data_IF_747620108101
#
_entry.id   IF_747620108101
#
_cell.length_a   1.000
_cell.length_b   1.000
_cell.length_c   1.000
_cell.angle_alpha   90.00
_cell.angle_beta   90.00
_cell.angle_gamma   90.00
#
_symmetry.space_group_name_H-M   'P 1'
#
loop_
_entity.id
_entity.type
_entity.pdbx_description
1 polymer ?
#
# COMPACT_ATOMS: atom_id res chain seq x y z
N UNK A 1 21.06 1.15 15.54
CA UNK A 1 20.73 1.29 14.09
C UNK A 1 19.00 1.01 13.78
N UNK A 2 18.54 2.65 13.10
CA UNK A 2 17.13 2.58 13.18
C UNK A 2 16.84 1.97 12.01
N UNK A 3 16.16 1.45 11.31
CA UNK A 3 15.68 0.83 10.56
C UNK A 3 14.62 1.46 10.20
N UNK A 4 14.98 2.01 8.71
CA UNK A 4 14.52 3.55 8.13
C UNK A 4 12.58 2.06 8.03
N UNK A 5 12.06 2.48 8.35
CA UNK A 5 10.76 2.48 8.67
C UNK A 5 10.17 3.33 7.38
N UNK A 6 10.01 2.45 5.90
CA UNK A 6 9.52 3.47 5.03
C UNK A 6 8.21 3.65 5.38
N UNK A 7 7.69 4.88 6.26
CA UNK A 7 6.91 5.58 6.38
C UNK A 7 6.18 5.94 5.72
N UNK A 8 5.97 6.31 4.39
CA UNK A 8 5.49 6.35 3.27
C UNK A 8 5.33 7.78 3.23
N UNK A 9 5.30 8.43 4.46
CA UNK A 9 5.29 10.08 4.35
C UNK A 9 6.49 11.31 3.09
N UNK A 10 7.74 10.82 2.54
CA UNK A 10 8.22 11.69 1.61
C UNK A 10 7.57 11.57 0.29
N UNK A 11 6.99 11.07 0.77
CA UNK A 11 5.66 11.53 -1.02
C UNK A 11 4.40 11.81 -1.05
N UNK A 12 3.83 12.24 0.15
CA UNK A 12 2.56 12.52 0.53
C UNK A 12 2.59 13.53 1.15
N UNK A 13 1.55 14.84 0.92
CA UNK A 13 1.67 16.11 1.17
C UNK A 13 0.70 16.34 2.31
N UNK A 14 -0.22 15.06 2.68
CA UNK A 14 -1.21 14.63 4.08
C UNK A 14 -0.94 13.30 4.26
N UNK A 15 0.12 13.04 5.19
CA UNK A 15 -0.13 11.68 5.96
C UNK A 15 -0.77 11.01 6.70
N UNK A 16 -0.97 9.90 6.47
CA UNK A 16 -1.72 9.57 8.30
C UNK A 16 -1.30 9.92 9.48
N UNK A 17 -1.85 10.15 10.52
CA UNK A 17 -1.34 9.92 11.57
C UNK A 17 -0.95 8.61 11.78
N UNK A 18 -0.10 8.54 13.06
CA UNK A 18 0.57 7.10 13.45
C UNK A 18 -0.72 6.33 14.02
N UNK A 19 -1.69 6.70 14.63
CA UNK A 19 -2.78 6.12 14.71
C UNK A 19 -3.45 5.76 13.33
N UNK A 20 -3.70 6.40 12.95
CA UNK A 20 -4.04 5.64 11.45
C UNK A 20 -3.60 4.80 10.87
N UNK A 21 -2.32 5.13 10.76
CA UNK A 21 -1.39 4.42 10.27
C UNK A 21 -1.36 2.78 10.49
N UNK A 22 -1.16 2.41 12.15
CA UNK A 22 -1.27 1.45 12.84
C UNK A 22 -2.69 0.85 12.81
N UNK A 23 -3.84 1.38 12.79
CA UNK A 23 -5.14 1.01 12.55
C UNK A 23 -5.54 -0.50 11.75
N UNK A 24 -6.06 -1.50 12.35
CA UNK A 24 -6.18 -2.73 11.69
C UNK A 24 -7.23 -2.66 10.81
N UNK A 25 -6.96 -3.22 9.33
CA UNK A 25 -8.09 -2.65 8.28
C UNK A 25 -8.64 -4.17 8.86
N UNK A 26 -10.35 -4.43 9.29
CA UNK A 26 -11.06 -5.52 9.86
C UNK A 26 -11.20 -6.17 8.23
N UNK A 27 -11.70 -5.69 7.19
CA UNK A 27 -11.97 -7.08 6.03
C UNK A 27 -11.12 -6.49 4.94
N UNK A 28 -9.58 -6.61 4.53
CA UNK A 28 -8.77 -6.48 4.11
C UNK A 28 -9.41 -6.90 2.61
N UNK A 29 -9.75 -7.83 2.36
CA UNK A 29 -10.58 -7.95 0.95
C UNK A 29 -11.20 -7.18 0.38
N UNK A 30 -12.16 -6.59 1.45
CA UNK A 30 -13.33 -5.42 1.20
C UNK A 30 -12.86 -4.07 0.77
N UNK A 31 -11.50 -3.73 1.73
CA UNK A 31 -10.76 -2.41 1.40
C UNK A 31 -10.07 -2.24 0.58
N UNK A 32 -9.63 -3.34 0.14
CA UNK A 32 -8.74 -3.52 -1.31
C UNK A 32 -9.29 -3.56 -2.77
N UNK A 33 -10.76 -4.24 -2.08
CA UNK A 33 -11.82 -4.16 -3.79
C UNK A 33 -12.16 -2.92 -3.50
N UNK A 34 -12.61 -1.89 -2.72
CA UNK A 34 -13.64 -1.08 -3.17
C UNK A 34 -11.95 0.29 -3.63
N UNK A 35 -11.11 0.26 -3.00
CA UNK A 35 -10.07 0.85 -3.68
C UNK A 35 -10.04 1.16 -4.98
N UNK A 36 -9.88 -0.60 -5.70
CA UNK A 36 -9.85 -0.87 -7.07
C UNK A 36 -10.79 -0.81 -7.61
N UNK A 37 -12.10 -0.47 -6.94
CA UNK A 37 -13.42 -0.49 -7.72
C UNK A 37 -13.70 1.33 -7.99
N UNK A 38 -12.80 2.00 -7.22
CA UNK A 38 -12.85 4.00 -7.27
C UNK A 38 -12.17 3.99 -8.03
N UNK A 39 -10.91 3.15 -8.30
CA UNK A 39 -9.35 3.67 -9.46
C UNK A 39 -9.71 2.80 -10.92
N UNK A 40 -10.48 2.24 -10.91
CA UNK A 40 -10.69 1.02 -11.81
C UNK A 40 -9.77 0.40 -12.44
N UNK A 41 -9.48 -0.52 -11.40
CA UNK A 41 -8.41 -1.48 -11.32
C UNK A 41 -8.72 -2.87 -11.02
N UNK A 42 -7.84 -4.05 -11.65
CA UNK A 42 -8.11 -5.22 -11.08
C UNK A 42 -7.88 -5.56 -9.73
N UNK A 43 -8.48 -6.26 -8.82
CA UNK A 43 -8.34 -6.31 -7.41
C UNK A 43 -6.51 -7.01 -7.41
N UNK A 44 -5.32 -7.02 -6.38
CA UNK A 44 -4.77 -8.02 -6.39
C UNK A 44 -4.58 -8.97 -5.44
N UNK A 45 -4.22 -10.11 -5.52
CA UNK A 45 -4.22 -11.47 -4.96
C UNK A 45 -3.58 -10.52 -3.30
N UNK A 46 -4.00 -10.88 -2.42
CA UNK A 46 -3.65 -10.47 -1.17
C UNK A 46 -2.76 -11.93 0.03
N UNK A 47 -1.83 -11.72 -0.12
CA UNK A 47 -0.96 -12.64 0.79
C UNK A 47 -0.80 -12.80 2.22
N UNK A 48 -1.15 -13.03 3.01
CA UNK A 48 -1.53 -13.26 4.52
C UNK A 48 -0.33 -13.71 4.88
N UNK A 49 1.12 -13.23 5.15
CA UNK A 49 2.00 -13.71 5.81
C UNK A 49 2.59 -14.18 7.28
N UNK A 50 2.13 -15.47 7.34
CA UNK A 50 2.20 -15.65 8.93
C UNK A 50 3.21 -15.54 9.58
N UNK A 51 4.09 -15.83 8.96
CA UNK A 51 5.98 -16.41 9.65
C UNK A 51 6.65 -15.12 8.11
N UNK A 52 7.42 -14.66 9.04
CA UNK A 52 8.69 -13.55 8.11
C UNK A 52 9.89 -13.49 9.19
N UNK A 53 11.11 -13.59 9.04
CA UNK A 53 12.32 -13.67 9.45
C UNK A 53 12.91 -12.26 10.09
N UNK A 54 12.18 -11.55 11.24
CA UNK A 54 12.56 -10.52 11.81
C UNK A 54 11.21 -9.62 12.40
N UNK A 55 11.87 -8.78 13.72
CA UNK A 55 10.84 -7.74 13.84
C UNK A 55 10.56 -6.61 13.38
N UNK A 56 9.97 -6.86 11.75
CA UNK A 56 10.53 -5.62 10.94
C UNK A 56 9.89 -6.14 9.24
N UNK A 57 9.35 -6.96 9.46
CA UNK A 57 8.53 -6.91 8.25
C UNK A 57 6.79 -6.18 8.01
N UNK A 58 7.28 -5.20 7.03
CA UNK A 58 6.10 -4.64 6.18
C UNK A 58 5.53 -4.72 4.99
N UNK A 59 4.60 -4.45 4.56
CA UNK A 59 4.22 -4.99 3.27
C UNK A 59 5.14 -5.24 2.20
N UNK A 60 4.62 -5.67 1.25
CA UNK A 60 5.10 -5.70 -0.36
C UNK A 60 4.32 -6.06 -1.24
N UNK A 61 4.28 -5.44 -2.71
CA UNK A 61 4.08 -5.52 -3.56
C UNK A 61 4.59 -6.45 -4.93
N UNK A 62 4.04 -7.38 -5.04
CA UNK A 62 5.09 -8.30 -6.25
C UNK A 62 4.09 -7.69 -7.62
N UNK A 63 4.66 -7.08 -8.15
CA UNK A 63 4.21 -6.86 -9.91
C UNK A 63 4.16 -7.69 -10.92
N UNK A 64 5.09 -8.47 -10.64
CA UNK A 64 4.59 -9.69 -11.49
C UNK A 64 3.50 -10.68 -11.20
N UNK A 65 3.60 -10.85 -10.29
CA UNK A 65 1.84 -11.75 -9.47
C UNK A 65 1.27 -11.01 -9.29
N UNK A 66 1.05 -9.69 -9.53
CA UNK A 66 0.11 -8.86 -8.88
C UNK A 66 -0.30 -9.43 -7.05
N UNK A 67 0.56 -9.41 -6.43
CA UNK A 67 0.26 -9.56 -4.98
C UNK A 67 0.59 -8.75 -4.17
N UNK A 68 0.13 -8.55 -3.15
CA UNK A 68 0.48 -7.94 -2.11
C UNK A 68 0.60 -8.72 -0.74
N UNK A 69 1.52 -8.73 -0.31
CA UNK A 69 2.24 -9.62 0.88
C UNK A 69 2.18 -8.45 1.81
N UNK A 70 1.40 -9.51 2.99
CA UNK A 70 1.55 -8.45 4.51
C UNK A 70 1.15 -9.33 5.85
N UNK A 71 1.90 -9.17 6.83
CA UNK A 71 2.06 -9.43 8.12
C UNK A 71 0.84 -8.78 8.74
N UNK A 72 0.91 -7.86 8.95
CA UNK A 72 -0.63 -7.04 9.99
C UNK A 72 -1.24 -6.41 8.88
N UNK A 73 -2.32 -6.33 9.10
CA UNK A 73 -3.28 -5.54 8.19
C UNK A 73 -3.78 -4.19 8.80
N UNK A 74 -2.02 -3.50 8.66
CA UNK A 74 -2.43 -2.30 9.37
C UNK A 74 -2.85 -1.15 8.13
N UNK A 75 -3.65 -0.28 8.40
CA UNK A 75 -4.30 0.83 7.16
C UNK A 75 -3.11 1.47 6.17
N UNK A 76 -2.36 1.92 6.79
CA UNK A 76 -0.77 2.21 6.40
C UNK A 76 -0.25 1.63 5.03
N UNK A 77 0.37 0.61 5.96
CA UNK A 77 0.82 -0.74 4.65
C UNK A 77 -0.16 -0.91 3.68
N UNK A 78 -1.60 -1.48 3.96
CA UNK A 78 -2.23 -1.90 2.71
C UNK A 78 -2.44 -1.04 1.62
N UNK A 79 -2.69 0.38 2.23
CA UNK A 79 -2.69 1.64 1.38
C UNK A 79 -1.18 1.62 0.53
N UNK A 80 -0.37 1.68 1.24
CA UNK A 80 1.39 1.62 0.67
C UNK A 80 1.12 0.65 -0.56
N UNK A 81 0.92 -0.43 -0.09
CA UNK A 81 1.48 -1.43 -1.33
C UNK A 81 0.04 -1.34 -2.34
N UNK A 82 -0.93 -0.97 -2.06
CA UNK A 82 -2.08 -1.00 -3.42
C UNK A 82 -1.93 0.02 -4.48
N UNK A 83 -1.08 1.51 -3.51
CA UNK A 83 -0.74 2.10 -4.62
C UNK A 83 0.28 1.86 -5.69
N UNK A 84 1.38 1.25 -4.91
CA UNK A 84 2.37 0.62 -6.13
C UNK A 84 1.24 -0.30 -7.28
N UNK A 85 0.12 -1.17 -6.64
CA UNK A 85 -0.53 -1.71 -7.84
C UNK A 85 -1.58 -1.40 -8.73
N UNK A 86 -2.34 -0.24 -8.13
CA UNK A 86 -3.07 1.04 -9.05
C UNK A 86 -2.20 2.02 -9.66
N UNK A 87 -1.02 2.44 -9.53
CA UNK A 87 -0.37 2.74 -10.67
C UNK A 87 0.17 2.56 -11.39
N UNK A 88 0.98 0.85 -11.15
CA UNK A 88 1.56 -0.29 -12.12
C UNK A 88 -0.18 -0.42 -13.38
N UNK A 89 -1.57 -0.84 -12.51
CA UNK A 89 -2.23 -0.78 -13.51
C UNK A 89 -2.76 0.13 -14.79
N UNK A 90 -2.97 1.40 -13.96
CA UNK A 90 -2.81 1.89 -14.72
C UNK A 90 -1.80 2.80 -15.96
N UNK A 91 -0.50 2.14 -15.63
CA UNK A 91 0.27 2.74 -16.46
C UNK A 91 1.41 4.15 -15.98
N UNK A 92 1.16 4.05 -14.85
CA UNK A 92 1.56 5.42 -14.30
C UNK A 92 3.37 5.11 -13.48
N UNK A 93 3.30 3.96 -13.35
CA UNK A 93 5.18 3.35 -12.72
C UNK A 93 5.53 2.28 -13.95
N UNK A 94 6.80 2.10 -13.73
CA UNK A 94 7.56 1.73 -14.80
C UNK A 94 8.19 0.55 -13.28
N UNK A 95 8.32 -0.70 -13.95
CA UNK A 95 9.06 -1.66 -13.01
C UNK A 95 10.59 -1.27 -12.47
N UNK A 96 10.98 -0.21 -12.66
CA UNK A 96 12.19 -0.02 -12.12
C UNK A 96 11.95 1.71 -11.21
N UNK A 97 11.09 1.98 -11.17
CA UNK A 97 10.73 3.69 -10.38
C UNK A 97 9.53 3.31 -9.58
N UNK A 98 9.48 2.71 -8.68
CA UNK A 98 8.43 2.28 -7.46
C UNK A 98 7.85 3.78 -6.76
N UNK A 99 8.80 4.93 -6.30
CA UNK A 99 8.55 5.67 -5.44
C UNK A 99 8.66 6.91 -6.77
N UNK A 100 7.93 7.34 -7.52
CA UNK A 100 8.01 8.63 -8.30
C UNK A 100 6.42 9.63 -7.56
N UNK A 101 6.34 10.37 -8.78
CA UNK A 101 5.28 12.01 -8.14
C UNK A 101 3.51 11.36 -8.64
N UNK A 102 3.81 9.94 -9.67
CA UNK A 102 2.24 9.24 -9.64
C UNK A 102 2.12 8.48 -8.86
N UNK A 103 2.79 7.51 -8.20
CA UNK A 103 3.08 6.57 -6.90
C UNK A 103 2.41 7.69 -5.81
N UNK A 104 2.96 8.88 -5.39
CA UNK A 104 2.80 9.87 -4.11
C UNK A 104 1.05 10.55 -4.56
N UNK A 105 0.77 11.04 -5.72
CA UNK A 105 -0.54 10.97 -5.82
C UNK A 105 -1.80 10.07 -5.29
N UNK A 106 -1.43 8.74 -6.44
CA UNK A 106 -2.23 7.66 -5.56
C UNK A 106 -2.40 7.58 -4.52
N UNK A 107 -1.10 7.69 -3.89
CA UNK A 107 -1.58 6.81 -2.33
C UNK A 107 -2.18 8.57 -1.43
N UNK A 108 -1.75 9.65 -2.12
CA UNK A 108 -2.29 10.63 -1.56
C UNK A 108 -4.02 10.50 -1.43
N UNK A 109 -4.50 10.04 -2.91
CA UNK A 109 -5.89 10.39 -3.11
C UNK A 109 -6.48 9.11 -2.42
N UNK A 110 -6.04 7.77 -2.05
CA UNK A 110 -6.36 7.15 -1.36
C UNK A 110 -6.51 7.79 0.39
N UNK A 111 -5.49 8.43 0.63
CA UNK A 111 -5.55 8.49 2.08
C UNK A 111 -6.57 9.88 2.34
N UNK A 112 -6.85 10.64 1.12
CA UNK A 112 -8.01 11.88 1.13
C UNK A 112 -9.19 10.92 1.28
N UNK A 113 -9.57 9.81 1.35
CA UNK A 113 -10.73 8.54 1.22
C UNK A 113 -11.29 8.70 2.27
N UNK A 114 -9.78 8.34 3.04
CA UNK A 114 -10.03 7.91 4.86
C UNK A 114 -10.01 8.72 5.88
N UNK A 115 -9.65 10.06 5.40
CA UNK A 115 -9.72 11.42 6.31
C UNK A 115 -11.18 11.94 6.29
#
# INVERSE_FOLDING_TARGET
MAVSQCSGESWVDKPLSAEKFFAIVDDVDFEVDWYCSVFNVRMPKLVRQTQGKGRSFGGSYNPKLKSINYTKPYQGVILHELAHHIAREQGLTSSHEHHNAEFGRVLQEMIDMVL
#
